data_IF_351165782900
#
_entry.id   IF_351165782900
#
_cell.length_a   1.000
_cell.length_b   1.000
_cell.length_c   1.000
_cell.angle_alpha   90.00
_cell.angle_beta   90.00
_cell.angle_gamma   90.00
#
_symmetry.space_group_name_H-M   'P 1'
#
loop_
_entity.id
_entity.type
_entity.pdbx_description
1 polymer ?
#
# COMPACT_ATOMS: atom_id res chain seq x y z
N UNK A 1 1.59 -20.43 0.09
CA UNK A 1 2.66 -20.77 -0.34
C UNK A 1 3.24 -19.77 -1.54
N UNK A 2 4.35 -19.31 -1.45
CA UNK A 2 4.73 -18.20 -2.70
C UNK A 2 4.79 -19.45 -4.17
N UNK A 3 5.39 -20.39 -3.72
CA UNK A 3 5.24 -21.31 -5.43
C UNK A 3 3.77 -22.06 -5.33
N UNK A 4 2.80 -21.93 -4.63
CA UNK A 4 1.71 -21.87 -5.34
C UNK A 4 0.83 -20.80 -5.96
N UNK A 5 1.44 -19.44 -5.37
CA UNK A 5 1.08 -18.10 -5.78
C UNK A 5 1.48 -17.96 -7.35
N UNK A 6 3.01 -18.74 -7.78
CA UNK A 6 3.58 -18.16 -8.94
C UNK A 6 3.23 -19.22 -9.58
N UNK A 7 2.76 -20.38 -9.41
CA UNK A 7 1.37 -21.98 -10.23
C UNK A 7 0.33 -21.21 -10.69
N UNK A 8 -0.35 -20.67 -9.92
CA UNK A 8 -1.21 -19.89 -10.18
C UNK A 8 -1.41 -18.92 -11.29
N UNK A 9 -0.74 -17.75 -11.04
CA UNK A 9 -0.36 -16.80 -12.00
C UNK A 9 0.21 -16.88 -13.16
N UNK A 10 0.82 -17.99 -13.81
CA UNK A 10 1.34 -18.25 -14.67
C UNK A 10 0.25 -18.48 -15.30
N UNK A 11 -1.00 -19.30 -15.31
CA UNK A 11 -2.06 -19.57 -15.71
C UNK A 11 -3.06 -18.46 -16.27
N UNK A 12 -2.08 -17.29 -15.68
CA UNK A 12 -3.46 -15.95 -15.64
C UNK A 12 -2.37 -15.56 -17.11
N UNK A 13 -4.10 -15.16 -18.02
CA UNK A 13 -3.63 -13.79 -19.10
C UNK A 13 -3.13 -12.26 -18.91
N UNK A 14 -1.85 -12.10 -19.60
CA UNK A 14 -0.71 -10.64 -19.19
C UNK A 14 -2.40 -9.59 -19.77
N UNK A 15 -3.28 -9.89 -20.10
CA UNK A 15 -4.40 -8.39 -20.08
C UNK A 15 -4.96 -8.32 -18.77
N UNK A 16 -5.11 -9.31 -17.94
CA UNK A 16 -5.73 -9.54 -16.34
C UNK A 16 -5.55 -8.76 -15.51
N UNK A 17 -6.48 -7.61 -15.19
CA UNK A 17 -6.09 -6.40 -14.30
C UNK A 17 -6.64 -6.59 -13.02
N UNK A 18 -6.86 -6.62 -11.65
CA UNK A 18 -7.07 -6.96 -10.61
C UNK A 18 -7.23 -5.54 -9.59
N UNK A 19 -8.53 -5.21 -10.03
CA UNK A 19 -8.55 -4.06 -9.09
C UNK A 19 -8.98 -4.01 -7.46
N UNK A 20 -7.97 -3.51 -6.78
CA UNK A 20 -8.27 -4.41 -5.07
C UNK A 20 -8.84 -2.74 -4.70
N UNK A 21 -9.70 -2.57 -4.17
CA UNK A 21 -10.44 -1.35 -3.48
C UNK A 21 -10.01 -1.35 -2.43
N UNK A 22 -9.16 -0.12 -1.74
CA UNK A 22 -9.12 0.67 -0.65
C UNK A 22 -10.19 1.81 0.47
N UNK A 23 -10.04 1.49 1.27
CA UNK A 23 -11.19 2.17 2.35
C UNK A 23 -10.41 3.09 2.76
N UNK A 24 -11.30 5.16 2.70
CA UNK A 24 -10.51 6.05 2.98
C UNK A 24 -9.87 5.72 4.87
N UNK A 25 -10.70 5.15 5.46
CA UNK A 25 -10.44 5.01 7.30
C UNK A 25 -9.02 4.51 6.96
N UNK A 26 -8.45 3.24 6.04
CA UNK A 26 -7.09 2.76 6.31
C UNK A 26 -5.91 3.92 6.02
N UNK A 27 -6.25 4.77 4.39
CA UNK A 27 -4.96 5.36 4.21
C UNK A 27 -5.18 6.86 3.89
N UNK A 28 -6.56 7.37 4.41
CA UNK A 28 -7.26 8.81 4.21
C UNK A 28 -7.72 9.22 3.04
N UNK A 29 -7.66 8.59 1.91
CA UNK A 29 -8.61 8.31 0.90
C UNK A 29 -8.87 6.93 0.17
N UNK A 30 -10.06 7.10 -0.46
CA UNK A 30 -10.65 5.77 -1.10
C UNK A 30 -9.65 5.74 -2.44
N UNK A 31 -9.22 4.26 -2.88
CA UNK A 31 -8.74 4.60 -4.41
C UNK A 31 -8.89 2.83 -4.63
N UNK A 32 -8.55 2.33 -5.81
CA UNK A 32 -8.76 1.09 -6.50
C UNK A 32 -6.78 1.28 -6.78
N UNK A 33 -6.25 -0.38 -6.36
CA UNK A 33 -5.14 -0.20 -6.55
C UNK A 33 -5.28 -1.76 -7.80
N UNK A 34 -4.82 -0.98 -9.07
CA UNK A 34 -4.55 -2.14 -10.09
C UNK A 34 -3.42 -3.05 -9.82
N UNK A 35 -4.00 -4.29 -9.76
CA UNK A 35 -2.59 -5.35 -9.48
C UNK A 35 -2.09 -6.04 -10.77
N UNK A 36 -1.36 -6.11 -11.37
CA UNK A 36 -0.83 -6.83 -12.71
C UNK A 36 -0.33 -8.11 -12.55
N UNK A 37 -0.24 -8.89 -13.45
CA UNK A 37 0.31 -10.18 -13.36
C UNK A 37 2.13 -10.24 -12.76
N UNK A 38 2.80 -9.22 -13.34
CA UNK A 38 4.10 -8.72 -13.33
C UNK A 38 4.14 -8.81 -11.98
N UNK A 39 3.32 -7.39 -11.47
CA UNK A 39 3.21 -7.30 -9.79
C UNK A 39 3.86 -9.10 -8.63
N UNK A 40 2.92 -9.77 -9.25
CA UNK A 40 2.81 -10.97 -8.43
C UNK A 40 4.32 -11.86 -8.67
N UNK A 41 3.89 -11.99 -10.06
CA UNK A 41 5.00 -12.38 -10.33
C UNK A 41 6.75 -11.94 -10.04
N UNK A 42 7.27 -10.96 -10.13
CA UNK A 42 7.81 -10.15 -9.45
C UNK A 42 8.32 -10.21 -7.83
N UNK A 43 6.98 -10.33 -7.40
CA UNK A 43 7.25 -10.82 -5.94
C UNK A 43 7.49 -11.69 -5.69
N UNK A 44 6.84 -13.11 -6.40
CA UNK A 44 7.32 -14.24 -6.04
C UNK A 44 8.34 -14.74 -6.30
N UNK A 45 8.82 -13.88 -7.35
CA UNK A 45 10.59 -14.48 -7.54
C UNK A 45 11.48 -13.90 -6.99
N UNK A 46 11.12 -12.83 -5.86
CA UNK A 46 12.06 -12.02 -5.13
C UNK A 46 12.60 -11.24 -5.98
N UNK A 47 12.12 -10.62 -6.93
CA UNK A 47 12.92 -9.22 -7.61
C UNK A 47 12.61 -8.33 -6.74
N UNK A 48 13.18 -7.06 -6.91
CA UNK A 48 13.55 -5.48 -6.17
C UNK A 48 11.73 -5.15 -5.77
N UNK A 49 11.52 -5.23 -4.90
CA UNK A 49 9.86 -5.09 -4.37
C UNK A 49 9.30 -3.78 -5.46
N UNK A 50 8.43 -4.12 -5.85
CA UNK A 50 7.23 -2.67 -6.34
C UNK A 50 6.62 -1.92 -5.81
N UNK A 51 6.01 -1.03 -6.16
CA UNK A 51 5.30 -0.51 -5.14
C UNK A 51 3.62 -0.93 -4.90
N UNK A 52 2.99 -1.74 -5.91
CA UNK A 52 1.90 -2.68 -6.03
C UNK A 52 2.64 -3.57 -4.52
N UNK A 53 3.02 -4.55 -4.42
CA UNK A 53 3.40 -5.58 -3.09
C UNK A 53 3.47 -4.59 -2.08
N UNK A 54 4.09 -3.48 -1.59
CA UNK A 54 4.42 -2.30 -0.71
C UNK A 54 3.16 -2.06 -0.46
N UNK A 55 2.06 -1.67 -0.82
CA UNK A 55 0.86 -0.96 -0.82
C UNK A 55 -0.09 -2.39 -0.58
N UNK A 56 -0.60 -3.22 -0.91
CA UNK A 56 -0.64 -4.77 -0.34
C UNK A 56 -0.09 -4.64 0.82
N UNK A 57 1.20 -4.78 1.45
CA UNK A 57 1.82 -5.11 2.62
C UNK A 57 1.05 -4.28 3.67
N UNK A 58 1.05 -3.12 3.38
CA UNK A 58 0.63 -1.66 4.29
C UNK A 58 -0.73 -2.01 4.58
N UNK A 59 -1.90 -2.48 3.74
CA UNK A 59 -3.17 -3.06 3.76
C UNK A 59 -3.15 -4.39 4.83
N UNK A 60 -2.32 -5.11 4.76
CA UNK A 60 -2.52 -5.92 5.81
C UNK A 60 -1.30 -5.84 6.87
N UNK A 61 -1.17 -4.75 6.90
CA UNK A 61 0.23 -4.48 8.18
C UNK A 61 -1.45 -3.89 9.27
N UNK A 62 -2.16 -2.74 8.21
CA UNK A 62 -3.28 -2.10 8.86
C UNK A 62 -4.26 -2.86 9.29
N UNK A 63 -4.69 -4.37 8.71
CA UNK A 63 -5.64 -5.09 9.08
C UNK A 63 -5.25 -5.60 10.22
N UNK A 64 -3.83 -6.28 10.01
CA UNK A 64 -3.77 -6.89 12.17
C UNK A 64 -3.25 -5.72 13.21
N UNK A 65 -3.46 -4.16 12.43
CA UNK A 65 -2.80 -3.43 13.87
C UNK A 65 -4.92 -3.54 14.31
N UNK A 66 -5.97 -3.41 12.85
CA UNK A 66 -7.53 -3.26 13.82
C UNK A 66 -7.71 -4.47 14.13
N UNK A 67 -6.93 -6.11 13.76
CA UNK A 67 -7.73 -6.60 14.34
C UNK A 67 -7.56 -6.86 15.72
N UNK A 68 -5.99 -6.25 15.98
CA UNK A 68 -5.55 -6.60 17.14
C UNK A 68 -5.81 -4.94 18.70
N UNK A 69 -6.60 -4.40 17.87
CA UNK A 69 -6.64 -3.31 18.93
C UNK A 69 -6.25 -2.17 19.07
N UNK A 70 -5.00 -2.07 17.66
CA UNK A 70 -4.32 -0.86 17.97
C UNK A 70 -4.39 0.76 17.18
N UNK A 71 -5.55 0.52 15.86
CA UNK A 71 -5.96 1.41 15.34
C UNK A 71 -5.63 2.86 16.01
N UNK A 72 -5.70 3.00 17.41
CA UNK A 72 -6.06 4.58 18.37
C UNK A 72 -4.40 4.72 17.92
N UNK A 73 -3.34 4.08 18.03
CA UNK A 73 -1.76 3.96 17.72
C UNK A 73 -1.23 4.35 16.51
N UNK A 74 -1.60 3.38 15.59
CA UNK A 74 -0.95 3.83 14.15
C UNK A 74 -2.32 3.91 13.10
N UNK A 75 -1.38 4.88 12.17
CA UNK A 75 -2.23 5.71 11.49
C UNK A 75 -1.79 5.77 10.07
N UNK A 76 -1.98 4.88 8.70
CA UNK A 76 -1.38 4.47 7.38
C UNK A 76 -1.84 5.76 6.54
N UNK A 77 -0.61 6.04 5.70
CA UNK A 77 -0.68 6.95 4.77
C UNK A 77 -0.67 6.16 2.85
N UNK A 78 -1.67 6.68 2.45
CA UNK A 78 -1.33 5.86 0.79
C UNK A 78 -0.08 5.86 0.21
N UNK A 79 0.52 4.68 0.24
CA UNK A 79 1.93 4.81 -0.39
C UNK A 79 1.97 5.94 -1.55
N UNK A 80 1.29 5.50 -2.63
CA UNK A 80 1.16 6.17 -4.00
C UNK A 80 0.99 8.01 -4.06
N UNK A 81 0.20 8.04 -3.05
CA UNK A 81 -0.13 9.59 -2.87
C UNK A 81 1.52 10.05 -2.40
N UNK A 82 2.46 9.22 -1.71
CA UNK A 82 3.83 10.00 -1.50
C UNK A 82 4.89 9.47 -1.58
N UNK A 83 4.92 8.79 -3.10
CA UNK A 83 6.26 7.88 -3.80
C UNK A 83 6.14 9.83 -4.60
N UNK A 84 7.75 9.43 -4.74
CA UNK A 84 8.55 9.95 -5.98
C UNK A 84 7.53 10.09 -7.08
N UNK A 85 7.21 9.28 -7.34
CA UNK A 85 6.61 8.91 -9.05
C UNK A 85 5.05 9.56 -8.74
N UNK A 86 4.48 9.75 -7.53
CA UNK A 86 2.76 10.34 -7.34
C UNK A 86 2.57 11.67 -7.62
N UNK A 87 3.30 11.91 -8.71
CA UNK A 87 2.95 13.32 -8.63
C UNK A 87 3.89 14.73 -8.57
N UNK A 88 3.74 15.64 -8.26
CA UNK A 88 4.67 16.75 -8.07
C UNK A 88 4.71 16.79 -6.09
N UNK A 89 6.02 17.62 -6.24
CA UNK A 89 6.69 17.47 -4.76
C UNK A 89 5.70 17.99 -3.90
N UNK A 90 4.73 19.28 -4.18
CA UNK A 90 4.14 20.04 -3.29
C UNK A 90 2.73 19.15 -2.75
N UNK A 91 2.28 18.55 -4.06
CA UNK A 91 1.28 17.93 -3.83
C UNK A 91 1.27 16.49 -2.77
N UNK A 92 2.42 15.97 -3.06
CA UNK A 92 3.13 14.76 -1.76
C UNK A 92 3.39 15.60 -0.62
N UNK A 93 3.62 16.80 -0.26
CA UNK A 93 3.52 17.07 0.92
C UNK A 93 2.86 17.77 1.57
N UNK A 94 1.71 18.23 1.04
CA UNK A 94 0.09 18.29 0.96
C UNK A 94 -0.17 17.00 1.39
N UNK A 95 -0.37 15.91 0.81
CA UNK A 95 -0.69 14.62 0.91
C UNK A 95 -0.54 13.95 2.55
N UNK A 96 0.78 14.33 2.52
CA UNK A 96 1.68 13.68 3.78
C UNK A 96 1.08 14.73 5.06
N UNK A 97 1.22 15.82 4.62
CA UNK A 97 0.75 16.77 5.72
C UNK A 97 -0.61 16.26 6.41
N UNK A 98 -1.43 16.79 5.11
CA UNK A 98 -2.71 16.66 5.26
C UNK A 98 -3.19 15.48 6.41
N UNK A 99 -2.51 14.19 6.04
CA UNK A 99 -2.72 13.03 6.76
C UNK A 99 -1.94 13.36 8.36
N UNK A 100 -0.82 13.63 8.60
CA UNK A 100 -0.56 14.13 9.80
C UNK A 100 -1.58 14.98 10.41
N UNK A 101 -1.73 15.84 10.33
CA UNK A 101 -3.15 16.69 10.55
C UNK A 101 -4.38 16.02 10.92
N UNK A 102 -4.37 14.82 10.66
CA UNK A 102 -5.88 14.32 11.00
C UNK A 102 -5.26 13.09 12.00
N UNK A 103 -3.78 13.08 13.04
CA UNK A 103 -3.79 12.91 13.84
C UNK A 103 -4.58 13.06 15.26
N UNK A 104 -4.90 12.35 15.97
CA UNK A 104 -5.92 12.41 17.10
C UNK A 104 -5.23 12.87 18.25
N UNK A 105 -3.95 12.68 18.46
CA UNK A 105 -2.71 13.12 19.55
C UNK A 105 -1.26 12.58 19.68
N UNK A 106 -0.96 13.07 20.42
CA UNK A 106 0.66 13.03 20.31
C UNK A 106 1.56 11.25 20.17
N UNK A 107 0.43 10.36 20.76
CA UNK A 107 0.56 8.78 20.71
C UNK A 107 0.29 7.95 19.66
N UNK A 108 -0.15 8.61 18.86
CA UNK A 108 -0.31 8.36 17.49
C UNK A 108 0.91 7.79 16.67
N UNK A 109 1.43 6.89 15.59
CA UNK A 109 2.59 7.03 14.71
C UNK A 109 1.64 6.58 13.40
N UNK A 110 2.86 7.42 12.47
CA UNK A 110 1.94 7.51 11.19
C UNK A 110 3.31 6.79 10.20
N UNK A 111 2.69 5.51 9.97
CA UNK A 111 3.14 4.39 8.99
C UNK A 111 3.53 4.89 7.88
N UNK A 112 4.10 5.09 6.67
CA UNK A 112 5.15 5.85 5.44
C UNK A 112 6.02 4.54 4.73
N UNK A 113 5.88 4.01 3.79
CA UNK A 113 6.81 3.32 3.47
C UNK A 113 7.76 4.39 3.08
N UNK A 114 9.14 3.86 2.60
CA UNK A 114 10.23 4.80 2.31
C UNK A 114 11.04 4.02 1.53
N UNK A 115 11.07 4.30 0.26
CA UNK A 115 12.02 3.88 -1.06
C UNK A 115 12.73 5.07 -1.55
N UNK A 116 14.05 4.65 -1.45
CA UNK A 116 14.71 5.74 -1.70
C UNK A 116 15.12 5.82 -3.32
N UNK A 117 14.81 4.96 -3.98
CA UNK A 117 15.48 4.48 -5.52
C UNK A 117 16.35 3.48 -5.27
#
# INVERSE_FOLDING_TARGET
>A
SIKLLLNTIQGVDEGVVVNVPFDEKAFGEAFYLPVFKEDIIEFCTLQKIGAVPIVLYMRHLYHLVTQYGYQARYIFIDPSAVAIQGGPREDRAISFATRMLSMENEHQFLIKPWNHG
#
